data_IF_290014738954
#
_entry.id   IF_290014738954
#
_cell.length_a   1.000
_cell.length_b   1.000
_cell.length_c   1.000
_cell.angle_alpha   90.00
_cell.angle_beta   90.00
_cell.angle_gamma   90.00
#
_symmetry.space_group_name_H-M   'P 1'
#
loop_
_entity.id
_entity.type
_entity.pdbx_description
1 polymer ?
#
# COMPACT_ATOMS: atom_id res chain seq x y z
N UNK A 1 5.58 -7.27 24.61
CA UNK A 1 4.83 -5.82 23.86
C UNK A 1 4.86 -4.47 24.62
N UNK A 2 5.61 -3.97 25.04
CA UNK A 2 5.24 -3.19 25.90
C UNK A 2 4.59 -1.86 25.85
N UNK A 3 3.98 -1.40 26.88
CA UNK A 3 2.43 -0.63 27.12
C UNK A 3 3.36 0.94 26.49
N UNK A 4 3.97 1.23 26.68
CA UNK A 4 4.59 2.61 25.58
C UNK A 4 4.78 1.82 24.26
N UNK A 5 5.07 0.98 23.39
CA UNK A 5 4.96 0.70 22.51
C UNK A 5 3.43 0.71 21.50
N UNK A 6 2.23 0.82 22.86
CA UNK A 6 0.40 1.05 22.62
C UNK A 6 0.64 2.73 22.47
N UNK A 7 1.38 3.30 23.32
CA UNK A 7 0.77 4.60 23.25
C UNK A 7 1.76 5.36 22.48
N UNK A 8 3.04 4.85 22.42
CA UNK A 8 3.99 5.77 20.77
C UNK A 8 3.72 5.65 19.18
N UNK A 9 2.98 4.84 19.19
CA UNK A 9 2.43 3.96 17.77
C UNK A 9 0.84 4.03 17.37
N UNK A 10 -0.27 4.89 17.99
CA UNK A 10 -0.90 4.95 17.65
C UNK A 10 -1.67 6.13 16.47
N UNK A 11 -0.45 7.22 16.77
CA UNK A 11 -0.70 8.34 15.72
C UNK A 11 0.51 8.53 14.70
N UNK A 12 0.87 7.79 13.60
CA UNK A 12 1.44 8.86 12.51
C UNK A 12 0.91 10.02 12.00
N UNK A 13 0.36 11.01 13.13
CA UNK A 13 0.08 12.11 12.93
C UNK A 13 1.22 12.93 12.57
N UNK A 14 1.69 13.03 11.30
CA UNK A 14 2.97 13.61 11.21
C UNK A 14 2.64 15.34 12.25
N UNK A 15 4.32 15.73 12.83
CA UNK A 15 4.25 16.78 13.84
C UNK A 15 3.37 17.71 13.12
N UNK A 16 3.39 18.14 12.00
CA UNK A 16 2.38 19.16 11.14
C UNK A 16 1.06 19.64 11.61
N UNK A 17 0.47 17.54 11.60
CA UNK A 17 -0.93 17.28 11.52
C UNK A 17 -1.71 18.02 13.05
N UNK A 18 -0.63 17.69 13.91
CA UNK A 18 -1.23 17.75 15.45
C UNK A 18 -0.75 19.65 15.24
N UNK A 19 -0.09 20.00 14.52
CA UNK A 19 -0.44 21.59 14.70
C UNK A 19 -1.69 22.39 13.69
N UNK A 20 -1.86 21.68 12.84
CA UNK A 20 -2.94 22.20 11.79
C UNK A 20 -4.15 21.52 12.58
N UNK A 21 -4.56 20.53 13.19
CA UNK A 21 -5.49 20.46 14.32
C UNK A 21 -5.90 21.74 15.82
N UNK A 22 -4.43 21.39 16.41
CA UNK A 22 -4.40 22.64 16.77
C UNK A 22 -4.88 24.26 16.41
N UNK A 23 -4.35 24.65 15.16
CA UNK A 23 -4.63 25.62 15.00
C UNK A 23 -6.48 25.72 14.31
N UNK A 24 -6.75 24.81 13.34
CA UNK A 24 -8.18 24.27 13.03
C UNK A 24 -9.05 24.73 14.57
N UNK A 25 -8.79 24.02 16.12
CA UNK A 25 -9.66 23.88 16.89
C UNK A 25 -9.40 25.57 17.55
N UNK A 26 -8.28 26.50 17.54
CA UNK A 26 -8.52 28.40 17.69
C UNK A 26 -9.11 28.66 16.85
N UNK A 27 -9.12 28.30 15.79
CA UNK A 27 -10.41 28.97 14.57
C UNK A 27 -11.34 28.99 14.71
N UNK A 28 -11.95 27.06 14.80
CA UNK A 28 -13.27 27.72 15.25
C UNK A 28 -13.74 27.48 16.60
N UNK A 29 -12.77 27.76 17.35
CA UNK A 29 -12.96 28.26 19.14
C UNK A 29 -13.08 29.69 18.72
N UNK A 30 -12.86 30.51 18.15
CA UNK A 30 -12.96 32.33 18.20
C UNK A 30 -13.96 32.68 17.27
N UNK A 31 -14.92 32.00 16.41
CA UNK A 31 -16.07 32.54 15.80
C UNK A 31 -17.45 31.67 16.94
N UNK A 32 -16.84 30.85 17.84
CA UNK A 32 -17.98 30.51 18.19
C UNK A 32 -18.10 31.16 19.77
N UNK A 33 -16.63 31.84 20.34
CA UNK A 33 -16.68 32.55 21.26
C UNK A 33 -17.52 33.90 21.36
N UNK A 34 -17.52 34.58 19.77
CA UNK A 34 -18.18 35.98 19.95
C UNK A 34 -19.68 35.36 19.66
N UNK A 35 -20.13 34.28 19.44
CA UNK A 35 -21.70 33.47 19.60
C UNK A 35 -21.91 33.69 21.07
N UNK A 36 -20.78 33.03 21.70
CA UNK A 36 -21.58 32.48 23.35
C UNK A 36 -20.86 33.68 24.29
N UNK A 37 -20.50 35.09 23.80
CA UNK A 37 -20.70 36.42 24.42
C UNK A 37 -21.70 36.88 24.55
N UNK A 38 -22.56 36.98 23.17
CA UNK A 38 -23.95 37.39 23.23
C UNK A 38 -25.34 36.53 24.29
N UNK A 39 -24.91 34.82 24.58
CA UNK A 39 -25.61 34.95 25.79
C UNK A 39 -25.07 35.17 27.22
N UNK A 40 -25.77 35.65 28.21
CA UNK A 40 -26.10 35.77 29.35
C UNK A 40 -25.41 35.26 30.32
N UNK A 41 -24.55 34.12 29.95
CA UNK A 41 -24.42 32.96 30.93
C UNK A 41 -23.26 33.76 31.84
N UNK A 42 -22.80 32.81 33.27
CA UNK A 42 -21.84 33.28 34.10
C UNK A 42 -20.30 32.48 32.84
N UNK A 43 -19.19 33.03 33.49
CA UNK A 43 -17.96 32.71 32.99
C UNK A 43 -17.75 31.72 33.11
N UNK A 44 -17.96 30.58 34.31
CA UNK A 44 -17.84 29.34 35.00
C UNK A 44 -18.37 28.21 33.69
N UNK A 45 -19.80 28.58 33.07
CA UNK A 45 -20.62 27.99 32.53
C UNK A 45 -19.69 27.86 30.68
N UNK A 46 -19.22 29.61 30.42
CA UNK A 46 -18.56 29.52 29.00
C UNK A 46 -17.45 29.00 28.71
N UNK A 47 -16.47 28.56 29.91
CA UNK A 47 -15.33 27.60 30.43
C UNK A 47 -15.66 26.09 30.04
N UNK A 48 -16.89 25.73 30.59
CA UNK A 48 -17.55 24.36 30.48
C UNK A 48 -17.66 23.86 28.94
N UNK A 49 -18.34 25.09 28.28
CA UNK A 49 -19.03 24.71 27.11
C UNK A 49 -18.10 25.02 25.77
N UNK A 50 -16.86 25.31 26.12
CA UNK A 50 -15.69 25.67 25.45
C UNK A 50 -14.75 24.50 25.42
N UNK A 51 -14.90 23.67 26.99
CA UNK A 51 -14.17 22.60 27.01
C UNK A 51 -14.67 21.16 26.29
N UNK A 52 -16.04 21.39 26.30
CA UNK A 52 -17.43 20.25 25.82
C UNK A 52 -17.26 20.25 24.56
N UNK A 53 -17.29 21.37 24.12
CA UNK A 53 -17.20 21.57 22.26
C UNK A 53 -15.83 21.16 21.48
N UNK A 54 -14.52 21.64 22.65
CA UNK A 54 -13.23 21.54 21.98
C UNK A 54 -13.01 20.02 21.87
N UNK A 55 -13.70 19.35 22.79
CA UNK A 55 -13.35 17.64 23.11
C UNK A 55 -14.48 17.59 22.13
N UNK A 56 -15.42 17.92 21.83
CA UNK A 56 -16.43 16.94 20.96
C UNK A 56 -16.17 17.13 19.55
N UNK A 57 -15.52 18.21 18.87
CA UNK A 57 -15.00 18.60 17.73
C UNK A 57 -13.31 17.58 17.65
N UNK A 58 -12.37 17.56 18.89
CA UNK A 58 -11.67 16.50 18.29
C UNK A 58 -11.56 15.17 18.52
N UNK A 59 -12.96 14.55 19.00
CA UNK A 59 -13.56 13.26 19.44
C UNK A 59 -14.09 13.26 17.67
N UNK A 60 -14.61 13.63 17.34
CA UNK A 60 -15.18 13.43 15.76
C UNK A 60 -14.15 13.50 14.69
N UNK A 61 -12.88 14.13 15.15
CA UNK A 61 -12.04 14.34 13.39
C UNK A 61 -11.23 13.34 14.02
N UNK A 62 -10.38 12.54 15.58
CA UNK A 62 -9.90 11.65 16.06
C UNK A 62 -10.21 10.53 15.64
N UNK A 63 -12.18 10.38 15.96
CA UNK A 63 -12.33 8.95 16.46
C UNK A 63 -12.48 8.59 15.29
N UNK A 64 -12.71 8.82 14.55
CA UNK A 64 -12.44 7.93 12.51
C UNK A 64 -11.32 8.08 12.08
N UNK A 65 -10.08 8.54 12.58
CA UNK A 65 -9.35 8.49 12.09
C UNK A 65 -8.54 6.97 13.18
N UNK A 66 -9.06 7.34 14.44
CA UNK A 66 -8.12 5.81 15.91
C UNK A 66 -8.82 4.85 15.03
N UNK A 67 -10.46 4.73 14.90
CA UNK A 67 -11.20 3.40 14.65
C UNK A 67 -10.48 2.89 13.10
N UNK A 68 -10.20 3.53 12.15
CA UNK A 68 -9.22 3.87 10.98
C UNK A 68 -7.82 2.59 11.18
N UNK A 69 -6.78 3.25 12.20
CA UNK A 69 -5.99 2.81 12.84
C UNK A 69 -5.93 1.51 13.65
N UNK A 70 -6.76 1.45 14.42
CA UNK A 70 -7.33 0.12 15.25
C UNK A 70 -7.64 -1.04 13.98
N UNK A 71 -8.44 -1.06 13.06
CA UNK A 71 -8.48 -1.71 12.23
C UNK A 71 -7.28 -2.01 10.63
N UNK A 72 -6.82 -0.85 10.81
CA UNK A 72 -5.50 -1.33 9.61
C UNK A 72 -4.54 -2.16 10.81
N UNK A 73 -4.36 -1.69 11.81
CA UNK A 73 -3.21 -2.40 12.68
C UNK A 73 -3.84 -4.10 13.12
N UNK A 74 -5.03 -3.99 13.07
CA UNK A 74 -5.53 -5.27 12.93
C UNK A 74 -5.19 -6.07 11.83
N UNK A 75 -5.61 -5.63 10.75
CA UNK A 75 -5.28 -6.30 9.16
C UNK A 75 -3.58 -6.29 9.20
N UNK A 76 -2.89 -5.47 9.49
CA UNK A 76 -1.36 -5.29 9.15
C UNK A 76 -1.04 -7.12 10.37
N UNK A 77 -1.65 -7.29 11.50
CA UNK A 77 -1.01 -8.42 12.39
C UNK A 77 -1.66 -9.65 11.82
N UNK A 78 -3.08 -9.62 11.14
CA UNK A 78 -3.76 -10.96 11.01
C UNK A 78 -3.94 -11.46 9.49
N UNK A 79 -3.61 -10.48 8.28
CA UNK A 79 -3.99 -11.02 7.40
C UNK A 79 -2.81 -10.77 6.74
N UNK A 80 -1.91 -9.71 6.89
CA UNK A 80 -0.69 -9.39 6.15
C UNK A 80 0.80 -9.99 5.80
N UNK A 81 0.95 -9.95 5.25
CA UNK A 81 2.53 -10.75 5.06
C UNK A 81 2.38 -11.89 3.74
N UNK A 82 3.26 -12.75 3.29
CA UNK A 82 3.44 -13.72 2.62
C UNK A 82 3.16 -15.09 2.90
N UNK A 83 2.16 -15.29 2.02
CA UNK A 83 1.00 -16.54 1.75
C UNK A 83 1.84 -17.62 1.09
N UNK A 84 2.84 -18.11 1.38
CA UNK A 84 3.32 -19.36 0.38
C UNK A 84 2.55 -20.70 0.36
N UNK A 85 1.40 -20.98 -0.58
CA UNK A 85 0.83 -22.41 -0.13
C UNK A 85 1.74 -23.25 -1.62
N UNK A 86 2.46 -23.18 -2.36
CA UNK A 86 3.30 -24.17 -3.08
C UNK A 86 4.43 -23.37 -4.01
N UNK A 87 5.70 -24.28 -3.85
CA UNK A 87 6.54 -23.81 -4.77
C UNK A 87 6.92 -24.32 -6.18
N UNK A 88 7.28 -24.07 -6.94
CA UNK A 88 8.28 -24.86 -8.43
C UNK A 88 8.81 -24.42 -8.49
N UNK A 89 9.85 -25.70 -8.81
CA UNK A 89 10.92 -25.53 -9.08
C UNK A 89 11.15 -25.67 -10.94
N UNK A 90 12.13 -25.36 -11.51
CA UNK A 90 12.80 -25.28 -13.24
C UNK A 90 11.58 -24.58 -13.80
N UNK A 91 11.33 -23.22 -13.54
CA UNK A 91 10.04 -22.36 -14.03
C UNK A 91 11.39 -22.02 -15.42
N UNK A 92 10.59 -21.88 -16.08
CA UNK A 92 11.58 -21.16 -17.70
C UNK A 92 10.80 -19.92 -17.32
N UNK A 93 9.39 -19.48 -17.66
CA UNK A 93 9.29 -18.00 -17.67
C UNK A 93 7.59 -18.04 -17.00
N UNK A 94 7.51 -17.05 -16.80
CA UNK A 94 5.88 -16.72 -16.54
C UNK A 94 5.27 -15.88 -16.89
N UNK A 95 3.70 -14.61 -16.74
CA UNK A 95 3.19 -14.04 -17.64
C UNK A 95 3.41 -12.90 -16.34
N UNK A 96 2.66 -11.85 -16.70
CA UNK A 96 2.70 -10.32 -15.69
C UNK A 96 1.68 -9.08 -16.13
N UNK A 97 1.07 -8.79 -15.25
CA UNK A 97 0.21 -7.74 -15.45
C UNK A 97 0.89 -6.54 -15.56
N UNK A 98 2.30 -6.55 -15.85
CA UNK A 98 2.92 -5.47 -15.65
C UNK A 98 4.29 -5.44 -16.52
N UNK A 99 4.44 -4.76 -17.62
CA UNK A 99 5.62 -4.49 -18.26
C UNK A 99 6.76 -4.52 -17.64
N UNK A 100 6.98 -4.13 -16.14
CA UNK A 100 8.20 -3.78 -15.31
C UNK A 100 8.09 -4.85 -14.58
N UNK A 101 7.41 -5.97 -14.54
CA UNK A 101 7.37 -6.80 -13.34
C UNK A 101 8.23 -8.18 -14.17
N UNK A 102 8.34 -8.53 -15.45
CA UNK A 102 8.16 -9.31 -16.73
C UNK A 102 9.66 -8.31 -17.04
N UNK A 103 9.69 -6.87 -17.01
CA UNK A 103 11.09 -6.92 -17.44
C UNK A 103 12.60 -7.31 -16.12
N UNK A 104 11.94 -7.04 -14.98
CA UNK A 104 12.94 -7.16 -13.83
C UNK A 104 12.81 -8.77 -14.01
N UNK A 105 12.08 -9.66 -13.65
CA UNK A 105 12.37 -11.55 -14.05
C UNK A 105 13.42 -11.65 -14.67
N UNK A 106 14.30 -10.54 -15.84
CA UNK A 106 15.22 -11.61 -16.95
C UNK A 106 16.45 -11.45 -15.99
N UNK A 107 16.84 -9.94 -14.91
CA UNK A 107 17.71 -9.94 -13.92
C UNK A 107 17.70 -11.52 -13.17
N UNK A 108 16.26 -11.48 -13.11
CA UNK A 108 16.65 -12.94 -11.88
C UNK A 108 16.62 -14.15 -12.79
N UNK A 109 17.10 -14.81 -14.14
CA UNK A 109 17.68 -15.59 -14.66
C UNK A 109 16.74 -16.53 -15.11
N UNK A 110 15.20 -15.86 -15.12
CA UNK A 110 13.97 -16.69 -16.18
C UNK A 110 14.62 -16.11 -17.79
N UNK A 111 14.89 -17.41 -18.92
CA UNK A 111 15.23 -16.98 -20.22
C UNK A 111 13.87 -16.20 -20.37
N UNK A 112 12.58 -16.29 -20.64
CA UNK A 112 11.64 -14.95 -20.94
C UNK A 112 10.69 -14.60 -19.94
N UNK A 113 10.13 -13.20 -19.99
CA UNK A 113 8.09 -13.33 -19.70
C UNK A 113 7.84 -12.34 -20.29
N UNK A 114 6.45 -12.82 -20.36
CA UNK A 114 5.29 -12.14 -20.98
C UNK A 114 4.54 -11.41 -19.84
N UNK A 115 4.13 -10.26 -20.49
CA UNK A 115 3.28 -9.44 -20.08
C UNK A 115 1.88 -8.85 -21.00
N UNK A 116 0.86 -8.46 -20.13
CA UNK A 116 -0.53 -7.77 -21.07
C UNK A 116 -0.05 -6.37 -20.45
N UNK A 117 -0.01 -5.51 -21.80
CA UNK A 117 0.14 -3.99 -21.86
C UNK A 117 -1.76 -3.35 -22.25
N UNK A 118 -1.40 -1.86 -22.07
CA UNK A 118 -2.81 -1.20 -22.19
C UNK A 118 -3.65 -1.50 -23.67
N UNK A 119 -4.91 -1.96 -23.77
CA UNK A 119 -5.61 -2.34 -25.07
C UNK A 119 -5.27 -3.88 -25.41
N UNK A 120 -5.18 -5.01 -24.27
CA UNK A 120 -5.13 -5.76 -24.06
C UNK A 120 -4.17 -7.09 -25.27
N UNK A 121 -2.89 -6.02 -25.63
CA UNK A 121 -1.85 -6.44 -26.09
C UNK A 121 -0.72 -7.34 -25.59
N UNK A 122 -0.26 -8.41 -26.40
CA UNK A 122 0.46 -9.49 -24.99
C UNK A 122 2.08 -9.19 -25.71
N UNK A 123 2.66 -9.08 -25.15
CA UNK A 123 4.43 -9.14 -25.23
C UNK A 123 5.16 -10.11 -24.51
N UNK A 124 5.87 -10.32 -25.11
CA UNK A 124 7.30 -10.60 -24.85
C UNK A 124 8.51 -10.09 -24.46
N UNK A 125 9.37 -10.28 -23.34
CA UNK A 125 10.44 -10.04 -22.82
C UNK A 125 11.56 -11.20 -22.95
N UNK A 126 12.51 -10.80 -23.42
CA UNK A 126 13.85 -12.03 -23.41
C UNK A 126 15.04 -11.12 -23.84
N UNK A 127 16.09 -11.57 -23.14
CA UNK A 127 17.20 -11.14 -23.45
C UNK A 127 18.39 -12.00 -22.71
N UNK A 128 19.80 -11.87 -23.08
CA UNK A 128 20.62 -11.91 -22.60
C UNK A 128 21.54 -10.99 -22.34
N UNK A 129 22.41 -11.04 -21.10
CA UNK A 129 23.04 -9.99 -20.91
C UNK A 129 22.51 -8.52 -20.61
N UNK A 130 21.14 -8.97 -19.52
CA UNK A 130 20.43 -8.20 -19.34
C UNK A 130 21.10 -7.43 -18.01
N UNK A 131 20.96 -5.90 -18.13
CA UNK A 131 21.77 -5.35 -16.77
C UNK A 131 20.72 -3.98 -16.29
N UNK A 132 20.74 -4.08 -14.82
CA UNK A 132 20.45 -2.82 -13.65
C UNK A 132 20.98 -1.63 -14.21
N UNK A 133 20.39 -0.80 -14.67
CA UNK A 133 21.30 0.64 -14.84
C UNK A 133 19.96 1.66 -14.47
N UNK A 134 20.58 2.06 -13.28
CA UNK A 134 19.52 3.08 -12.13
C UNK A 134 17.97 2.59 -12.08
N UNK A 135 18.24 1.74 -11.63
CA UNK A 135 17.18 0.91 -11.19
C UNK A 135 15.97 0.30 -12.36
N UNK A 136 16.60 0.90 -13.60
CA UNK A 136 15.70 0.01 -14.89
C UNK A 136 16.35 -1.45 -15.34
N UNK A 137 15.89 -2.22 -15.99
CA UNK A 137 16.27 -3.02 -16.41
C UNK A 137 16.47 -2.63 -17.91
N UNK A 138 17.59 -2.73 -18.66
CA UNK A 138 18.35 -2.50 -19.87
C UNK A 138 18.70 -4.15 -20.68
N UNK A 139 18.68 -3.60 -21.90
CA UNK A 139 19.23 -5.19 -23.18
C UNK A 139 18.49 -6.29 -23.27
N UNK A 140 16.88 -5.91 -22.85
CA UNK A 140 15.91 -6.78 -23.32
C UNK A 140 15.43 -6.48 -24.61
N UNK A 141 14.68 -7.70 -25.36
CA UNK A 141 14.02 -7.33 -26.44
C UNK A 141 12.83 -7.47 -26.12
N UNK A 142 12.06 -6.55 -26.74
CA UNK A 142 10.30 -6.83 -26.47
C UNK A 142 9.56 -7.27 -28.24
N UNK A 143 8.71 -8.44 -27.91
CA UNK A 143 7.86 -8.97 -29.25
C UNK A 143 6.36 -8.99 -28.53
N UNK A 144 5.58 -8.60 -29.56
CA UNK A 144 4.50 -8.71 -30.02
C UNK A 144 4.13 -10.38 -29.87
N UNK A 145 2.97 -10.92 -28.95
CA UNK A 145 2.19 -12.12 -29.23
C UNK A 145 1.23 -12.11 -29.14
N UNK A 146 0.82 -13.33 -29.58
CA UNK A 146 -1.23 -13.20 -29.87
C UNK A 146 -1.59 -14.26 -28.31
N UNK A 147 -0.62 -14.94 -27.54
CA UNK A 147 -1.10 -16.06 -26.39
C UNK A 147 -0.24 -15.97 -25.51
N UNK A 148 -0.31 -16.55 -24.57
CA UNK A 148 1.08 -16.53 -23.45
C UNK A 148 1.28 -17.66 -23.21
N UNK A 149 2.24 -18.35 -23.77
CA UNK A 149 3.21 -19.46 -23.55
C UNK A 149 3.87 -19.95 -22.16
N UNK A 150 3.53 -19.23 -20.97
CA UNK A 150 4.29 -19.38 -20.13
C UNK A 150 2.75 -19.83 -19.48
N UNK A 151 3.15 -20.79 -17.84
CA UNK A 151 2.07 -21.55 -17.22
C UNK A 151 1.88 -20.82 -15.70
N UNK A 152 2.29 -19.72 -15.58
CA UNK A 152 2.30 -19.27 -13.99
C UNK A 152 1.99 -17.47 -14.80
N UNK A 153 1.49 -17.37 -13.62
CA UNK A 153 0.25 -15.59 -13.99
C UNK A 153 0.87 -14.52 -12.87
N UNK A 154 1.56 -13.44 -12.92
CA UNK A 154 1.33 -12.74 -11.70
C UNK A 154 0.64 -11.62 -11.82
N UNK A 155 0.04 -11.02 -10.98
CA UNK A 155 -0.76 -10.19 -10.87
C UNK A 155 -0.94 -9.58 -9.49
N UNK A 156 -1.64 -7.95 -10.04
CA UNK A 156 -1.49 -6.93 -8.60
C UNK A 156 -3.57 -6.99 -8.45
N UNK A 157 -3.76 -7.30 -7.40
CA UNK A 157 -5.24 -7.30 -6.70
C UNK A 157 -5.01 -6.26 -5.94
N UNK A 158 -6.36 -5.37 -6.44
CA UNK A 158 -6.83 -4.28 -5.24
C UNK A 158 -7.85 -3.92 -5.21
N UNK A 159 -8.44 -4.08 -3.80
CA UNK A 159 -9.46 -4.19 -2.94
C UNK A 159 -9.78 -2.83 -1.56
N UNK A 160 -10.69 -1.94 -2.10
CA UNK A 160 -10.87 -0.77 -1.20
C UNK A 160 -11.74 -1.22 0.11
N UNK A 161 -11.22 -1.56 0.65
CA UNK A 161 -11.93 -1.71 2.58
C UNK A 161 -13.27 -0.59 3.06
N UNK A 162 -12.50 0.22 3.15
CA UNK A 162 -12.44 1.50 3.53
C UNK A 162 -12.24 2.79 3.09
N UNK A 163 -13.27 4.08 3.20
CA UNK A 163 -11.95 5.07 2.40
C UNK A 163 -10.69 5.57 2.87
N UNK A 164 -10.08 4.73 3.99
CA UNK A 164 -9.10 5.06 4.80
C UNK A 164 -8.20 3.65 4.68
N UNK A 165 -8.46 2.96 4.42
CA UNK A 165 -7.82 1.05 4.13
C UNK A 165 -8.02 0.73 2.68
N UNK A 166 -7.43 0.26 2.17
CA UNK A 166 -6.66 -0.43 0.78
C UNK A 166 -6.30 -1.26 1.05
N UNK A 167 -6.67 -2.37 0.24
CA UNK A 167 -6.07 -3.98 0.44
C UNK A 167 -5.61 -4.42 -1.09
N UNK A 168 -4.13 -4.30 -1.38
CA UNK A 168 -3.48 -4.74 -2.51
C UNK A 168 -2.83 -6.41 -2.32
N UNK A 169 -3.29 -6.94 -3.04
CA UNK A 169 -2.99 -8.67 -2.81
C UNK A 169 -1.48 -8.92 -4.41
N UNK A 170 -0.65 -9.34 -4.39
CA UNK A 170 0.09 -9.76 -5.52
C UNK A 170 -0.18 -10.95 -5.29
N UNK A 171 -0.41 -11.62 -6.69
CA UNK A 171 -0.79 -13.03 -6.45
C UNK A 171 0.01 -13.97 -7.99
N UNK A 172 0.53 -15.12 -7.16
CA UNK A 172 0.94 -16.04 -8.35
C UNK A 172 0.28 -17.34 -8.49
N UNK A 173 -0.52 -17.54 -9.62
CA UNK A 173 -1.05 -18.53 -10.10
C UNK A 173 -0.88 -19.50 -10.88
N UNK A 174 -1.19 -20.11 -11.26
CA UNK A 174 -0.71 -21.56 -12.03
C UNK A 174 -2.63 -21.21 -13.31
N UNK A 175 -2.13 -20.63 -14.40
CA UNK A 175 -2.97 -19.85 -15.30
C UNK A 175 -4.33 -20.27 -15.50
N UNK A 176 -3.29 -22.33 -15.91
CA UNK A 176 -4.77 -23.68 -16.64
C UNK A 176 -5.47 -23.34 -15.34
N UNK A 177 -5.45 -24.20 -13.59
CA UNK A 177 -6.12 -24.22 -13.03
C UNK A 177 -6.20 -23.49 -11.95
N UNK A 178 -5.92 -22.15 -12.08
CA UNK A 178 -6.21 -20.80 -10.96
C UNK A 178 -5.93 -21.48 -9.73
N UNK A 179 -5.05 -22.25 -9.63
CA UNK A 179 -4.07 -22.73 -8.13
C UNK A 179 -3.65 -21.84 -7.86
N UNK A 180 -3.87 -21.21 -6.91
CA UNK A 180 -2.94 -19.92 -6.26
C UNK A 180 -1.76 -20.62 -5.29
N UNK A 181 -0.18 -19.86 -5.99
CA UNK A 181 0.84 -20.59 -5.45
C UNK A 181 1.10 -19.97 -4.69
N UNK A 182 1.27 -18.62 -4.15
CA UNK A 182 1.59 -17.09 -3.39
C UNK A 182 0.36 -16.51 -3.22
N UNK A 183 0.28 -15.67 -1.97
CA UNK A 183 -0.23 -14.47 -2.07
C UNK A 183 0.65 -13.45 -0.78
N UNK A 184 1.24 -12.71 -1.70
CA UNK A 184 1.37 -10.92 -0.77
C UNK A 184 0.31 -10.32 -0.92
N UNK A 185 -0.09 -10.25 0.91
CA UNK A 185 -1.09 -9.07 1.20
C UNK A 185 -0.41 -8.29 1.80
N UNK A 186 -0.80 -6.75 1.37
CA UNK A 186 -0.72 -5.66 2.20
C UNK A 186 -1.80 -4.69 1.84
N UNK A 187 -1.60 -4.06 3.22
CA UNK A 187 -2.52 -2.82 3.36
C UNK A 187 -2.28 -1.43 3.35
N UNK A 188 -2.68 -0.28 2.98
CA UNK A 188 -2.33 1.27 2.92
C UNK A 188 -3.34 1.61 3.65
N UNK A 189 -3.21 2.30 4.52
CA UNK A 189 -3.59 3.31 5.38
C UNK A 189 -4.10 4.64 4.40
N UNK A 190 -4.60 5.04 4.24
CA UNK A 190 -5.01 6.54 3.75
C UNK A 190 -5.43 7.72 4.38
N UNK A 191 -5.35 8.55 4.50
CA UNK A 191 -5.68 9.44 5.56
C UNK A 191 -7.04 10.16 5.22
N UNK A 192 -7.87 10.62 6.34
CA UNK A 192 -9.03 11.02 6.11
C UNK A 192 -9.58 11.95 4.61
N UNK A 193 -10.82 12.70 4.73
CA UNK A 193 -10.85 13.65 3.61
C UNK A 193 -10.07 15.15 4.00
N UNK A 194 -10.38 15.47 5.19
CA UNK A 194 -9.61 16.76 5.36
C UNK A 194 -7.98 16.56 5.60
N UNK A 195 -7.47 15.10 5.77
CA UNK A 195 -6.32 15.44 5.94
C UNK A 195 -5.28 15.10 4.30
N UNK A 196 -6.18 14.78 3.04
CA UNK A 196 -6.22 14.52 2.25
C UNK A 196 -6.02 16.30 1.61
N UNK A 197 -6.77 16.84 1.86
CA UNK A 197 -7.29 18.09 1.52
C UNK A 197 -6.15 19.10 2.19
N UNK A 198 -5.40 18.72 3.30
CA UNK A 198 -4.09 19.32 4.32
C UNK A 198 -2.97 19.13 3.69
N UNK A 199 -2.94 17.61 2.58
CA UNK A 199 -1.62 16.65 2.04
C UNK A 199 -1.60 17.68 1.21
N UNK A 200 -2.77 17.74 0.16
CA UNK A 200 -2.99 18.08 -1.38
C UNK A 200 -2.11 19.91 -1.25
N UNK A 201 -1.78 20.81 0.13
CA UNK A 201 -1.46 21.81 -0.39
C UNK A 201 0.35 21.43 0.27
N UNK A 202 0.33 20.62 0.88
CA UNK A 202 1.63 20.01 1.73
C UNK A 202 2.70 19.29 1.01
N UNK A 203 2.32 18.70 -0.19
CA UNK A 203 3.30 17.93 -1.05
C UNK A 203 2.48 16.34 -0.99
N UNK A 204 3.65 15.19 -1.94
CA UNK A 204 2.84 13.89 -2.21
C UNK A 204 3.37 13.28 -0.76
N UNK A 205 1.91 12.57 -0.32
CA UNK A 205 1.90 11.53 0.91
C UNK A 205 1.86 10.21 0.14
N UNK A 206 3.05 10.05 0.49
CA UNK A 206 3.03 7.86 0.37
C UNK A 206 2.59 7.16 1.73
N UNK A 207 1.36 6.55 1.66
CA UNK A 207 0.87 6.18 2.30
C UNK A 207 1.41 4.72 3.05
N UNK A 208 1.54 4.83 4.50
CA UNK A 208 1.74 3.90 5.23
C UNK A 208 1.31 2.58 4.53
N UNK A 209 2.28 1.66 4.56
CA UNK A 209 1.95 0.34 4.47
C UNK A 209 2.39 -0.73 5.22
N UNK A 210 1.69 -2.43 5.68
CA UNK A 210 2.18 -2.80 6.81
C UNK A 210 3.29 -3.56 6.84
N UNK A 211 3.87 -4.04 5.89
CA UNK A 211 5.62 -4.54 5.77
C UNK A 211 6.30 -3.42 4.83
N UNK A 212 7.27 -3.00 5.47
CA UNK A 212 8.63 -2.26 5.19
C UNK A 212 9.58 -3.18 4.47
N UNK A 213 9.38 -4.58 4.17
CA UNK A 213 10.52 -5.32 3.82
C UNK A 213 10.44 -5.18 2.27
N UNK A 214 11.51 -5.55 1.34
CA UNK A 214 11.41 -5.52 0.24
C UNK A 214 11.44 -6.68 -0.67
N UNK A 215 9.76 -7.26 0.09
CA UNK A 215 9.39 -9.03 0.21
C UNK A 215 8.64 -8.68 -1.59
N UNK A 216 8.94 -8.01 -2.09
CA UNK A 216 7.72 -7.35 -4.01
C UNK A 216 8.41 -7.81 -4.60
N UNK A 217 10.37 -8.11 -4.53
CA UNK A 217 11.33 -8.86 -5.04
C UNK A 217 12.17 -10.36 -4.51
N UNK A 218 11.43 -10.46 -3.60
CA UNK A 218 11.68 -11.90 -2.90
C UNK A 218 10.83 -12.86 -3.02
N UNK A 219 9.41 -11.95 -3.12
CA UNK A 219 8.32 -13.58 -3.89
C UNK A 219 8.66 -14.60 -4.80
N UNK A 220 9.25 -13.90 -6.04
CA UNK A 220 10.01 -14.75 -7.45
C UNK A 220 10.57 -15.79 -6.61
N UNK A 221 11.46 -15.63 -5.64
CA UNK A 221 12.52 -16.34 -5.85
C UNK A 221 12.37 -17.73 -4.71
N UNK A 222 11.65 -17.72 -3.88
CA UNK A 222 10.72 -18.65 -3.33
C UNK A 222 9.76 -19.51 -3.92
N UNK A 223 9.00 -19.18 -4.33
CA UNK A 223 7.80 -19.80 -5.37
C UNK A 223 7.93 -20.22 -6.88
N UNK A 224 8.65 -19.48 -7.47
CA UNK A 224 9.17 -19.55 -8.82
C UNK A 224 10.52 -19.91 -9.37
N UNK A 225 10.92 -20.70 -8.99
CA UNK A 225 12.57 -21.26 -9.10
C UNK A 225 13.21 -21.50 -10.34
N UNK A 226 14.03 -20.48 -10.88
CA UNK A 226 13.90 -20.15 -11.98
C UNK A 226 15.10 -21.75 -12.36
N UNK A 227 15.01 -22.20 -14.27
CA UNK A 227 16.08 -23.26 -14.18
C UNK A 227 17.41 -22.95 -14.01
N UNK A 228 18.18 -23.64 -12.94
CA UNK A 228 19.42 -23.17 -13.11
C UNK A 228 20.14 -23.68 -14.30
N UNK A 229 20.58 -22.56 -15.28
CA UNK A 229 21.79 -22.92 -15.76
C UNK A 229 23.24 -23.30 -15.56
N UNK A 230 23.08 -24.82 -15.61
CA UNK A 230 24.35 -25.35 -15.40
C UNK A 230 25.38 -24.81 -15.99
N UNK A 231 25.79 -23.91 -15.73
CA UNK A 231 27.24 -23.29 -16.73
C UNK A 231 28.67 -24.67 -16.41
N UNK A 232 28.54 -25.04 -17.03
CA UNK A 232 29.91 -25.84 -17.17
C UNK A 232 30.91 -25.51 -17.99
#
# INVERSE_FOLDING_TARGET
>A
MNWYDFIASPLWVSKPSLWLVGALCVLLVVPLSKVFISFKLSTAWRIIIYAASSLLLTWIFLGDAYKASLQYNKYCREESGMHVYRTVENVVSFAADSGSVAAGSLYRGYSFSEYEDVGNKLFRVSGEGVELIKGRVKGFNKKEIYHFESKYYIYDKSKILSEQIKKKNRIIEVRETKEVLEELINFYYYPGWMDRKIWGWLGDYTPPRCDTENHIWGLYKKVLIPVQIVTD
#
